data_IF_535957674565
#
_entry.id   IF_535957674565
#
_cell.length_a   1.000
_cell.length_b   1.000
_cell.length_c   1.000
_cell.angle_alpha   90.00
_cell.angle_beta   90.00
_cell.angle_gamma   90.00
#
_symmetry.space_group_name_H-M   'P 1'
#
loop_
_entity.id
_entity.type
_entity.pdbx_description
1 polymer ?
#
# COMPACT_ATOMS: atom_id res chain seq x y z
N UNK A 1 -13.88 -8.01 -11.72
CA UNK A 1 -15.03 -8.14 -10.94
C UNK A 1 -14.96 -5.94 -11.22
N UNK A 2 -15.92 -5.96 -10.81
CA UNK A 2 -16.39 -4.15 -10.70
C UNK A 2 -15.42 -3.23 -9.58
N UNK A 3 -15.77 -1.76 -9.88
CA UNK A 3 -14.78 -1.08 -9.11
C UNK A 3 -14.98 -0.70 -7.70
N UNK A 4 -16.09 -1.61 -7.08
CA UNK A 4 -16.57 -2.21 -5.41
C UNK A 4 -14.74 -2.76 -5.33
N UNK A 5 -14.64 -3.61 -6.12
CA UNK A 5 -13.67 -4.50 -4.98
C UNK A 5 -12.54 -4.26 -5.39
N UNK A 6 -11.74 -3.11 -6.20
CA UNK A 6 -10.82 -2.06 -6.30
C UNK A 6 -10.87 -1.02 -5.29
N UNK A 7 -12.10 -0.60 -4.92
CA UNK A 7 -12.03 0.52 -3.98
C UNK A 7 -11.99 -0.29 -2.68
N UNK A 8 -12.64 -1.52 -1.95
CA UNK A 8 -12.40 -2.07 -1.27
C UNK A 8 -11.09 -2.65 -0.61
N UNK A 9 -10.11 -2.76 -1.59
CA UNK A 9 -8.96 -3.50 -1.65
C UNK A 9 -7.92 -2.01 -1.00
N UNK A 10 -8.07 -1.31 -1.91
CA UNK A 10 -6.92 0.37 -2.05
C UNK A 10 -7.27 0.56 -0.38
N UNK A 11 -9.02 0.94 0.19
CA UNK A 11 -9.55 1.05 1.23
C UNK A 11 -8.67 0.53 2.61
N UNK A 12 -8.96 -0.62 2.02
CA UNK A 12 -8.27 -2.38 3.68
C UNK A 12 -6.75 -2.02 3.55
N UNK A 13 -6.42 -2.00 2.37
CA UNK A 13 -5.16 -1.14 2.69
C UNK A 13 -4.32 -0.08 3.15
N UNK A 14 -5.00 0.79 3.13
CA UNK A 14 -5.01 2.10 3.76
C UNK A 14 -5.18 2.34 4.87
N UNK A 15 -6.11 1.74 5.22
CA UNK A 15 -6.83 1.48 6.75
C UNK A 15 -5.92 0.87 7.61
N UNK A 16 -5.09 -0.48 6.69
CA UNK A 16 -3.96 -0.95 7.74
C UNK A 16 -3.01 -0.26 7.57
N UNK A 17 -2.28 0.54 6.97
CA UNK A 17 -1.15 1.72 6.74
C UNK A 17 -1.29 2.64 7.95
N UNK A 18 -2.83 3.04 8.35
CA UNK A 18 -3.16 4.13 9.43
C UNK A 18 -2.97 3.70 10.22
N UNK A 19 -3.86 2.51 10.68
CA UNK A 19 -3.40 1.68 12.10
C UNK A 19 -2.16 1.10 12.63
N UNK A 20 -1.18 0.73 11.50
CA UNK A 20 -0.29 0.03 12.07
C UNK A 20 1.17 1.03 11.87
N UNK A 21 0.97 2.57 11.36
CA UNK A 21 2.09 3.18 10.60
C UNK A 21 2.53 4.02 12.23
N UNK A 22 3.27 4.96 12.02
CA UNK A 22 3.76 5.47 13.50
C UNK A 22 4.25 6.85 13.08
N UNK A 23 4.13 7.64 13.32
CA UNK A 23 4.57 9.28 12.63
C UNK A 23 6.16 9.32 12.90
N UNK A 24 6.37 9.11 13.97
CA UNK A 24 7.76 9.19 14.05
C UNK A 24 8.86 8.68 13.26
N UNK A 25 8.42 7.20 13.18
CA UNK A 25 8.79 6.62 12.39
C UNK A 25 8.67 6.90 10.76
N UNK A 26 7.40 7.86 10.13
CA UNK A 26 7.58 8.55 8.80
C UNK A 26 8.48 9.56 8.79
N UNK A 27 8.08 10.51 9.59
CA UNK A 27 9.19 11.80 9.48
C UNK A 27 10.53 11.13 9.42
N UNK A 28 11.51 9.89 9.95
CA UNK A 28 12.53 9.44 9.64
C UNK A 28 12.63 8.94 8.40
N UNK A 29 11.91 7.91 7.91
CA UNK A 29 11.68 7.76 6.37
C UNK A 29 11.51 9.16 5.76
N UNK A 30 10.71 9.90 5.61
CA UNK A 30 10.76 11.06 5.27
C UNK A 30 11.75 11.89 4.62
N UNK A 31 12.66 11.69 6.09
CA UNK A 31 13.73 12.69 5.65
C UNK A 31 14.85 11.63 4.87
N UNK A 32 15.07 10.53 5.31
CA UNK A 32 15.93 9.69 4.42
C UNK A 32 15.52 9.26 3.15
N UNK A 33 14.55 9.68 2.75
CA UNK A 33 14.15 9.99 1.17
C UNK A 33 14.51 11.52 1.04
N UNK A 34 14.82 12.12 1.35
CA UNK A 34 15.00 13.58 1.22
C UNK A 34 13.52 14.70 1.15
N UNK A 35 12.61 13.89 1.79
CA UNK A 35 11.45 14.41 1.72
C UNK A 35 10.82 14.95 0.69
N UNK A 36 11.18 13.84 -0.31
CA UNK A 36 10.67 13.29 -1.71
C UNK A 36 9.17 12.81 -1.59
N UNK A 37 9.15 12.00 -0.40
CA UNK A 37 7.60 11.04 -0.04
C UNK A 37 7.03 11.66 1.07
N UNK A 38 5.88 11.30 1.27
CA UNK A 38 5.42 11.14 2.13
C UNK A 38 5.47 9.40 2.91
N UNK A 39 5.17 9.41 4.31
CA UNK A 39 5.00 7.69 4.84
C UNK A 39 3.92 7.70 5.71
N UNK A 40 3.18 6.72 5.62
CA UNK A 40 2.43 5.76 7.05
C UNK A 40 3.55 5.85 8.28
N UNK A 41 4.75 5.28 7.71
CA UNK A 41 5.70 4.98 8.55
C UNK A 41 6.09 3.63 9.14
N UNK A 42 5.80 2.93 8.12
CA UNK A 42 5.58 1.13 8.12
C UNK A 42 7.08 0.86 7.81
N UNK A 43 7.75 0.25 9.34
CA UNK A 43 8.84 -0.86 8.48
C UNK A 43 8.40 -1.73 7.87
N UNK A 44 9.60 -2.12 7.14
CA UNK A 44 9.14 -3.42 5.91
C UNK A 44 8.55 -5.09 6.40
N UNK A 45 9.36 -5.05 8.04
CA UNK A 45 8.54 -5.98 8.24
C UNK A 45 7.20 -6.56 8.37
N UNK A 46 6.27 -5.13 9.08
CA UNK A 46 5.34 -4.32 9.05
C UNK A 46 4.73 -5.14 8.33
N UNK A 47 5.37 -3.86 6.76
CA UNK A 47 4.48 -3.46 5.06
C UNK A 47 4.30 -4.90 5.13
N UNK A 48 5.17 -5.92 4.84
CA UNK A 48 5.33 -7.13 4.42
C UNK A 48 4.21 -8.32 5.00
N UNK A 49 4.43 -7.84 6.36
CA UNK A 49 2.89 -8.87 7.27
C UNK A 49 1.29 -8.37 6.68
N UNK A 50 1.20 -7.43 6.38
CA UNK A 50 -0.33 -6.47 5.92
C UNK A 50 0.17 -7.04 4.49
N UNK A 51 1.02 -6.57 3.77
CA UNK A 51 0.83 -7.54 1.80
C UNK A 51 0.54 -8.48 1.86
N UNK A 52 1.02 -9.35 2.70
CA UNK A 52 0.51 -10.60 2.74
C UNK A 52 -0.55 -11.25 3.52
N UNK A 53 -1.27 -10.64 4.15
CA UNK A 53 -2.46 -10.84 4.86
C UNK A 53 -3.55 -10.28 3.59
N UNK A 54 -2.78 -9.26 2.86
CA UNK A 54 -4.34 -8.76 1.84
C UNK A 54 -3.48 -9.93 0.18
N UNK A 55 -2.87 -10.29 0.38
CA UNK A 55 -2.35 -11.20 -0.87
C UNK A 55 -3.45 -12.76 -0.78
N UNK A 56 -4.06 -12.65 0.49
CA UNK A 56 -5.12 -13.88 0.81
C UNK A 56 -6.22 -13.99 -0.60
N UNK A 57 -6.58 -15.25 -1.12
CA UNK A 57 -7.08 -15.27 -2.32
C UNK A 57 -8.42 -14.63 -2.51
N UNK A 58 -9.64 -14.10 -1.10
CA UNK A 58 -10.31 -13.68 -0.91
C UNK A 58 -10.52 -12.15 -1.00
N UNK A 59 -9.10 -11.80 -0.87
CA UNK A 59 -9.09 -9.73 -0.76
C UNK A 59 -8.49 -9.89 -2.16
N UNK A 60 -7.49 -10.24 -2.20
CA UNK A 60 -6.98 -9.80 -3.64
C UNK A 60 -7.75 -9.48 -5.01
N UNK A 61 -7.57 -8.36 -5.63
CA UNK A 61 -8.29 -8.09 -7.02
C UNK A 61 -7.88 -9.26 -8.37
N UNK A 62 -9.37 -9.20 -9.10
CA UNK A 62 -8.72 -9.83 -10.34
C UNK A 62 -7.64 -9.47 -11.32
N UNK A 63 -7.34 -10.69 -11.66
CA UNK A 63 -6.06 -9.99 -12.45
C UNK A 63 -6.49 -8.84 -13.47
N UNK A 64 -7.68 -8.88 -14.46
CA UNK A 64 -8.15 -7.61 -15.21
C UNK A 64 -8.23 -6.08 -14.65
N UNK A 65 -7.91 -6.37 -12.88
CA UNK A 65 -8.38 -5.37 -11.92
C UNK A 65 -7.00 -5.19 -11.97
N UNK A 66 -6.04 -5.56 -11.59
CA UNK A 66 -5.01 -5.37 -11.20
C UNK A 66 -3.80 -4.47 -11.40
N UNK A 67 -4.17 -4.11 -12.58
CA UNK A 67 -3.45 -2.73 -13.66
C UNK A 67 -4.25 -1.60 -13.09
N UNK A 68 -4.91 -1.40 -12.27
CA UNK A 68 -6.18 -0.47 -12.25
C UNK A 68 -5.36 -0.16 -10.72
N UNK A 69 -5.29 -1.01 -9.90
CA UNK A 69 -5.01 -0.97 -8.59
C UNK A 69 -3.80 -0.34 -8.49
N UNK A 70 -2.83 -1.28 -9.54
CA UNK A 70 -1.06 -0.69 -9.43
C UNK A 70 -0.91 0.83 -10.01
N UNK A 71 -1.96 1.33 -10.84
CA UNK A 71 -2.00 2.78 -11.01
C UNK A 71 -2.08 3.66 -10.14
N UNK A 72 -3.80 3.40 -9.13
CA UNK A 72 -4.38 3.95 -8.62
C UNK A 72 -2.99 4.14 -6.85
N UNK A 73 -2.57 3.15 -6.67
CA UNK A 73 -0.92 3.02 -5.85
C UNK A 73 -0.32 3.85 -6.00
N UNK A 74 0.20 3.53 -7.37
CA UNK A 74 1.52 4.73 -7.72
C UNK A 74 1.16 5.96 -7.65
N UNK A 75 -0.19 6.72 -7.95
CA UNK A 75 -0.52 8.02 -7.64
C UNK A 75 -0.53 8.72 -6.35
N UNK A 76 -0.69 7.69 -4.97
CA UNK A 76 -1.02 8.07 -3.80
C UNK A 76 0.40 8.97 -3.47
N UNK A 77 0.31 9.29 -2.42
CA UNK A 77 1.68 10.52 -1.80
C UNK A 77 3.07 9.52 -0.99
N UNK A 78 1.75 8.44 -0.60
CA UNK A 78 2.93 7.54 0.76
C UNK A 78 3.85 6.43 0.17
N UNK A 79 4.72 6.72 0.46
CA UNK A 79 5.78 5.77 -0.27
C UNK A 79 5.46 4.00 -0.48
N UNK A 80 5.29 3.93 0.80
CA UNK A 80 4.20 2.50 0.99
C UNK A 80 3.40 1.58 0.07
N UNK A 81 2.49 3.14 -0.95
CA UNK A 81 2.13 2.99 -2.06
C UNK A 81 2.80 2.35 -3.12
N UNK A 82 3.86 3.03 -3.40
CA UNK A 82 4.63 2.21 -4.95
C UNK A 82 4.78 1.05 -4.37
N UNK A 83 5.69 0.79 -3.00
CA UNK A 83 5.75 -0.07 -2.84
C UNK A 83 4.54 -1.64 -3.55
N UNK A 84 3.68 -1.60 -2.69
CA UNK A 84 2.41 -2.46 -2.77
C UNK A 84 2.31 -2.56 -4.30
N UNK A 85 2.19 -1.39 -4.75
CA UNK A 85 2.15 -1.18 -6.56
C UNK A 85 3.46 -2.73 -7.36
N UNK A 86 4.44 -2.37 -6.91
CA UNK A 86 5.76 -2.68 -7.29
C UNK A 86 5.73 -4.71 -6.79
N UNK A 87 4.89 -5.44 -5.68
CA UNK A 87 4.49 -6.24 -5.11
C UNK A 87 3.28 -6.80 -5.74
N UNK A 88 2.61 -5.94 -6.19
CA UNK A 88 1.04 -6.77 -7.21
C UNK A 88 1.62 -7.01 -8.41
N UNK A 89 2.59 -5.70 -9.11
CA UNK A 89 3.19 -5.70 -10.47
C UNK A 89 4.32 -6.74 -10.91
N UNK A 90 4.64 -7.81 -9.93
CA UNK A 90 5.71 -8.88 -9.88
C UNK A 90 4.73 -10.16 -11.00
#
# INVERSE_FOLDING_TARGET
MGAAEISTFLKTWEDQCIEKGDPDVAEGQKAYMRNQFDFYGLKSPVRREIQKSLFQKHLLPPRDDISAVVTELWNRPERENQYMAQELAK
#
